data_IF_221540697611
#
_entry.id   IF_221540697611
#
_cell.length_a   1.000
_cell.length_b   1.000
_cell.length_c   1.000
_cell.angle_alpha   90.00
_cell.angle_beta   90.00
_cell.angle_gamma   90.00
#
_symmetry.space_group_name_H-M   'P 1'
#
loop_
_entity.id
_entity.type
_entity.pdbx_description
1 polymer ?
#
# COMPACT_ATOMS: atom_id res chain seq x y z
N UNK A 1 20.93 -37.92 -0.06
CA UNK A 1 22.11 -36.03 0.91
C UNK A 1 22.04 -35.30 -0.52
N UNK A 2 21.15 -34.48 -0.41
CA UNK A 2 21.57 -33.09 -0.78
C UNK A 2 20.79 -31.64 -0.24
N UNK A 3 21.14 -31.62 0.68
CA UNK A 3 20.98 -30.41 1.74
C UNK A 3 20.90 -29.07 1.07
N UNK A 4 20.71 -28.59 0.27
CA UNK A 4 21.06 -27.45 -0.07
C UNK A 4 20.41 -26.36 1.17
N UNK A 5 21.50 -25.43 1.14
CA UNK A 5 20.90 -24.42 2.32
C UNK A 5 19.68 -23.39 1.99
N UNK A 6 19.23 -23.51 2.92
CA UNK A 6 18.15 -21.86 2.35
C UNK A 6 18.88 -20.73 2.78
N UNK A 7 18.75 -19.75 1.57
CA UNK A 7 19.63 -18.96 1.47
C UNK A 7 18.73 -17.73 2.96
N UNK A 8 19.00 -17.60 4.08
CA UNK A 8 18.75 -16.05 4.49
C UNK A 8 18.70 -15.02 4.13
N UNK A 9 17.51 -14.14 3.38
CA UNK A 9 17.10 -13.27 3.50
C UNK A 9 17.02 -12.45 4.76
N UNK A 10 18.02 -11.75 4.88
CA UNK A 10 18.44 -10.83 5.69
C UNK A 10 17.47 -10.11 5.37
N UNK A 11 16.29 -9.09 5.89
CA UNK A 11 15.51 -8.02 5.78
C UNK A 11 16.17 -6.68 5.72
N UNK A 12 16.65 -5.50 5.23
CA UNK A 12 17.07 -4.61 5.19
C UNK A 12 16.82 -3.58 6.65
N UNK A 13 17.80 -3.24 6.80
CA UNK A 13 17.42 -2.88 8.41
C UNK A 13 15.99 -1.38 8.48
N UNK A 14 14.95 -1.63 9.54
CA UNK A 14 14.40 -0.72 9.19
C UNK A 14 14.90 1.05 9.74
N UNK A 15 14.26 1.42 8.99
CA UNK A 15 14.31 2.83 9.04
C UNK A 15 13.25 3.08 10.17
N UNK A 16 14.19 3.97 11.43
CA UNK A 16 13.37 4.21 12.70
C UNK A 16 12.55 5.81 12.36
N UNK A 17 11.87 6.24 11.90
CA UNK A 17 10.92 7.00 11.95
C UNK A 17 9.79 7.24 11.88
N UNK A 18 9.75 8.64 12.88
CA UNK A 18 7.84 9.19 13.06
C UNK A 18 7.35 8.31 11.97
N UNK A 19 6.32 7.54 12.13
CA UNK A 19 5.15 6.99 11.33
C UNK A 19 4.18 7.92 11.26
N UNK A 20 4.29 8.58 11.88
CA UNK A 20 2.61 10.04 12.31
C UNK A 20 3.89 11.06 10.87
N UNK A 21 3.43 10.48 9.80
CA UNK A 21 3.32 11.22 8.15
C UNK A 21 1.40 11.54 8.30
N UNK A 22 1.24 12.73 9.52
CA UNK A 22 -0.10 13.10 9.57
C UNK A 22 0.62 14.31 8.54
N UNK A 23 1.38 14.56 7.53
CA UNK A 23 1.80 15.87 7.53
C UNK A 23 1.86 15.46 5.77
N UNK A 24 0.68 15.89 4.81
CA UNK A 24 0.76 15.70 3.16
C UNK A 24 1.87 16.85 2.67
N UNK A 25 2.37 16.81 3.20
CA UNK A 25 3.29 17.65 2.34
C UNK A 25 4.43 17.08 1.54
N UNK A 26 4.77 15.41 1.31
CA UNK A 26 5.28 14.58 1.06
C UNK A 26 4.52 13.98 -0.33
N UNK A 27 3.95 14.37 -0.59
CA UNK A 27 2.76 14.00 -1.75
C UNK A 27 3.36 14.55 -2.87
N UNK A 28 3.71 13.87 -3.70
CA UNK A 28 4.24 14.16 -5.03
C UNK A 28 3.74 15.04 -5.87
N UNK A 29 2.89 16.30 -5.87
CA UNK A 29 1.79 16.37 -7.04
C UNK A 29 2.17 16.01 -8.63
N UNK A 30 0.91 15.36 -9.05
CA UNK A 30 1.04 14.72 -10.66
C UNK A 30 1.24 15.87 -11.13
N UNK A 31 2.67 15.24 -12.15
CA UNK A 31 2.99 16.15 -12.85
C UNK A 31 2.08 16.36 -14.21
N UNK A 32 1.28 17.19 -14.09
CA UNK A 32 0.10 17.10 -14.78
C UNK A 32 0.32 17.12 -16.53
N UNK A 33 1.93 17.33 -16.80
CA UNK A 33 2.66 17.37 -18.31
C UNK A 33 3.01 16.15 -18.73
N UNK A 34 3.03 15.46 -17.80
CA UNK A 34 4.05 14.10 -18.66
C UNK A 34 3.13 12.84 -18.68
N UNK A 35 3.49 12.35 -20.07
CA UNK A 35 2.78 11.52 -20.61
C UNK A 35 2.63 10.52 -19.78
N UNK A 36 1.52 9.43 -19.73
CA UNK A 36 1.47 8.20 -18.78
C UNK A 36 1.73 7.28 -19.40
N UNK A 37 1.40 7.06 -20.75
CA UNK A 37 1.46 5.77 -21.87
C UNK A 37 1.99 6.12 -23.02
N UNK A 38 2.94 4.89 -23.72
CA UNK A 38 3.49 5.31 -24.88
C UNK A 38 3.54 3.91 -25.80
N UNK A 39 3.85 3.77 -27.03
CA UNK A 39 4.41 2.74 -27.46
C UNK A 39 5.41 2.02 -27.42
N UNK A 40 5.99 1.03 -27.74
CA UNK A 40 7.56 0.69 -27.55
C UNK A 40 7.96 0.33 -29.05
N UNK A 41 9.29 -0.44 -30.09
CA UNK A 41 9.39 -0.55 -30.85
C UNK A 41 8.66 -1.55 -32.16
N UNK A 42 7.80 -2.68 -30.57
CA UNK A 42 7.10 -3.87 -31.14
C UNK A 42 5.30 -3.32 -31.26
N UNK A 43 5.02 -2.14 -31.20
CA UNK A 43 3.74 -1.39 -30.76
C UNK A 43 3.10 -2.02 -29.63
N UNK A 44 3.91 -2.10 -28.92
CA UNK A 44 3.14 -2.84 -26.63
C UNK A 44 2.79 -1.42 -26.13
N UNK A 45 2.11 -1.18 -25.66
CA UNK A 45 1.64 -0.34 -25.01
C UNK A 45 2.91 -0.36 -23.54
N UNK A 46 3.39 0.61 -23.19
CA UNK A 46 4.52 0.57 -21.81
C UNK A 46 3.53 1.46 -21.06
N UNK A 47 3.61 1.56 -19.88
CA UNK A 47 3.10 2.45 -19.10
C UNK A 47 3.92 3.14 -18.07
N UNK A 48 4.05 3.98 -17.77
CA UNK A 48 5.62 4.77 -17.12
C UNK A 48 5.15 4.53 -15.40
N UNK A 49 5.74 4.24 -14.67
CA UNK A 49 6.24 3.63 -13.56
C UNK A 49 6.11 4.69 -12.44
N UNK A 50 4.90 4.61 -11.40
CA UNK A 50 4.85 5.02 -10.60
C UNK A 50 4.83 4.39 -9.37
N UNK A 51 4.91 5.93 -8.08
CA UNK A 51 5.17 7.52 -8.00
C UNK A 51 6.03 7.76 -9.05
N UNK A 52 7.34 7.14 -9.39
CA UNK A 52 8.72 7.11 -10.22
C UNK A 52 9.05 6.03 -10.49
N UNK A 53 10.45 6.09 -11.31
CA UNK A 53 11.18 4.55 -11.50
C UNK A 53 12.09 4.38 -10.58
N UNK A 54 12.65 3.48 -10.52
CA UNK A 54 13.64 3.17 -9.58
C UNK A 54 14.65 4.07 -9.36
N UNK A 55 15.27 4.71 -8.60
CA UNK A 55 16.42 5.57 -8.01
C UNK A 55 17.76 5.20 -8.61
N UNK A 56 18.12 3.95 -8.33
CA UNK A 56 19.03 2.94 -9.28
C UNK A 56 18.91 2.28 -10.17
N UNK A 57 17.59 2.46 -10.84
CA UNK A 57 17.74 1.58 -12.45
C UNK A 57 16.46 2.53 -13.23
N UNK A 58 16.84 3.88 -13.23
CA UNK A 58 15.98 4.49 -13.94
C UNK A 58 15.65 4.32 -14.85
N UNK A 59 16.87 4.29 -16.18
CA UNK A 59 16.85 3.85 -17.54
C UNK A 59 15.87 2.57 -17.76
N UNK A 60 15.70 1.34 -16.72
CA UNK A 60 15.15 0.15 -17.43
C UNK A 60 13.50 0.61 -16.45
N UNK A 61 13.46 1.44 -15.49
CA UNK A 61 11.92 1.37 -14.64
C UNK A 61 11.74 2.26 -15.21
N UNK A 62 11.60 3.21 -16.27
CA UNK A 62 10.64 4.66 -16.47
C UNK A 62 9.52 3.84 -16.73
N UNK A 63 9.61 2.85 -17.78
CA UNK A 63 8.58 2.31 -18.60
C UNK A 63 8.41 0.92 -18.77
N UNK A 64 7.54 0.32 -18.18
CA UNK A 64 6.69 -1.05 -18.55
C UNK A 64 5.74 -1.56 -18.89
N UNK A 65 5.50 -2.53 -19.14
CA UNK A 65 4.05 -3.13 -19.84
C UNK A 65 3.40 -3.19 -18.66
N UNK A 66 2.20 -3.93 -18.72
CA UNK A 66 0.98 -3.79 -17.78
C UNK A 66 1.62 -5.40 -16.80
N UNK A 67 2.36 -6.06 -17.60
CA UNK A 67 2.82 -7.24 -17.09
C UNK A 67 3.81 -6.77 -15.94
N UNK A 68 4.80 -6.22 -17.17
CA UNK A 68 6.00 -5.93 -16.50
C UNK A 68 5.83 -5.12 -14.83
N UNK A 69 4.77 -4.20 -14.58
CA UNK A 69 4.38 -3.48 -14.03
C UNK A 69 4.16 -4.88 -12.63
N UNK A 70 3.19 -5.71 -13.09
CA UNK A 70 2.78 -6.57 -11.69
C UNK A 70 3.85 -7.19 -11.27
N UNK A 71 4.47 -7.63 -12.08
CA UNK A 71 5.66 -8.95 -11.74
C UNK A 71 6.90 -7.65 -11.34
N UNK A 72 7.59 -6.71 -11.38
CA UNK A 72 8.11 -6.28 -10.54
C UNK A 72 7.56 -5.45 -9.33
N UNK A 73 6.05 -5.43 -8.97
CA UNK A 73 5.63 -5.07 -7.61
C UNK A 73 5.33 -6.24 -6.63
N UNK A 74 5.29 -7.58 -7.27
CA UNK A 74 5.67 -8.66 -6.47
C UNK A 74 6.75 -9.01 -5.83
N UNK A 75 7.92 -8.07 -6.16
CA UNK A 75 9.65 -8.33 -5.76
C UNK A 75 9.54 -7.80 -4.61
N UNK A 76 10.14 -8.00 -3.64
CA UNK A 76 10.09 -7.64 -1.70
C UNK A 76 10.50 -6.02 -1.86
N UNK A 77 9.88 -5.53 -1.20
CA UNK A 77 10.41 -4.16 -0.83
C UNK A 77 11.42 -3.91 -0.29
N UNK A 78 12.27 -2.58 -0.92
CA UNK A 78 13.53 -2.38 -0.47
C UNK A 78 13.91 -1.82 1.00
N UNK A 79 12.87 -1.01 1.33
CA UNK A 79 12.69 -0.07 2.69
C UNK A 79 11.43 0.11 3.23
N UNK A 80 11.56 -0.22 4.79
CA UNK A 80 10.53 -0.70 5.89
C UNK A 80 10.46 0.95 6.71
N UNK A 81 9.33 1.03 6.58
CA UNK A 81 8.57 2.33 7.79
C UNK A 81 8.52 1.14 9.30
N UNK A 82 8.95 1.55 10.11
CA UNK A 82 8.75 0.77 11.39
C UNK A 82 7.94 1.66 12.27
N UNK A 83 7.10 1.31 13.17
CA UNK A 83 6.39 1.83 14.05
C UNK A 83 5.76 0.95 14.71
N UNK A 84 4.63 1.57 16.11
CA UNK A 84 3.68 1.35 16.73
C UNK A 84 4.94 1.35 18.02
N UNK A 85 4.15 1.53 19.26
CA UNK A 85 4.59 1.89 20.73
C UNK A 85 4.71 -0.10 21.38
N UNK A 86 3.89 -1.28 20.30
CA UNK A 86 3.97 -2.14 20.96
C UNK A 86 5.09 -3.10 21.53
N UNK A 87 5.45 -4.10 21.77
CA UNK A 87 6.34 -4.82 22.73
C UNK A 87 6.07 -6.28 22.23
N UNK A 88 5.21 -6.88 21.93
CA UNK A 88 5.10 -8.30 21.76
C UNK A 88 4.94 -9.46 20.62
N UNK A 89 5.24 -8.59 19.59
CA UNK A 89 5.69 -8.80 18.14
C UNK A 89 5.07 -8.10 17.25
N UNK A 90 5.38 -8.12 16.13
CA UNK A 90 5.49 -7.07 14.48
C UNK A 90 4.77 -7.75 13.54
N UNK A 91 3.88 -6.62 12.91
CA UNK A 91 3.00 -7.20 12.08
C UNK A 91 3.61 -6.64 10.68
N UNK A 92 3.96 -7.26 9.72
CA UNK A 92 4.56 -6.77 8.53
C UNK A 92 4.04 -6.60 7.07
N UNK A 93 3.66 -5.39 7.02
CA UNK A 93 2.65 -5.17 5.76
C UNK A 93 3.12 -4.71 4.68
N UNK A 94 2.76 -5.06 3.34
CA UNK A 94 3.32 -4.96 2.34
C UNK A 94 2.18 -4.97 1.39
N UNK A 95 1.76 -3.37 0.77
CA UNK A 95 0.68 -3.13 -0.02
C UNK A 95 1.47 -3.11 -2.02
N UNK A 96 0.69 -4.37 -2.68
CA UNK A 96 1.08 -4.60 -3.70
C UNK A 96 0.57 -4.10 -4.80
N UNK A 97 -0.75 -3.85 -4.63
CA UNK A 97 -1.42 -3.33 -5.97
C UNK A 97 -3.17 -3.00 -5.50
N UNK A 98 -4.05 -2.71 -6.24
CA UNK A 98 -5.71 -2.78 -6.61
C UNK A 98 -5.27 -3.28 -8.01
N UNK A 99 -6.96 -4.01 -8.03
CA UNK A 99 -7.36 -3.95 -9.30
C UNK A 99 -8.54 -3.64 -9.29
N UNK A 100 -9.27 -3.13 -10.38
CA UNK A 100 -10.31 -2.65 -10.68
C UNK A 100 -10.78 -1.96 -10.19
N UNK A 101 -10.45 -0.87 -9.25
CA UNK A 101 -11.02 -0.21 -8.77
C UNK A 101 -12.59 1.01 -9.34
N UNK A 102 -13.42 1.23 -9.00
CA UNK A 102 -14.09 2.39 -9.55
C UNK A 102 -13.55 3.88 -10.13
N UNK A 103 -13.57 4.04 -11.03
CA UNK A 103 -13.57 5.57 -10.73
C UNK A 103 -14.01 6.94 -10.21
N UNK A 104 -13.38 7.48 -9.36
CA UNK A 104 -14.06 8.40 -8.47
C UNK A 104 -13.95 10.00 -8.59
N UNK A 105 -12.90 10.05 -9.87
CA UNK A 105 -13.11 11.50 -10.70
C UNK A 105 -13.93 11.63 -11.13
N UNK A 106 -15.23 12.39 -11.14
CA UNK A 106 -16.36 12.67 -11.43
C UNK A 106 -15.85 13.91 -12.16
N UNK A 107 -15.56 14.22 -13.60
CA UNK A 107 -15.82 15.25 -14.53
C UNK A 107 -14.79 16.53 -14.16
N UNK A 108 -13.87 16.68 -15.69
CA UNK A 108 -13.70 17.32 -16.35
C UNK A 108 -13.01 16.39 -17.85
N UNK A 109 -12.32 15.74 -17.51
CA UNK A 109 -11.50 15.49 -18.64
C UNK A 109 -11.82 13.91 -18.91
N UNK A 110 -12.54 13.22 -19.74
CA UNK A 110 -12.97 11.29 -19.78
C UNK A 110 -11.47 10.85 -19.95
N UNK A 111 -10.29 10.84 -19.76
CA UNK A 111 -8.94 10.69 -19.31
C UNK A 111 -8.67 10.78 -17.57
N UNK A 112 -8.76 11.17 -16.51
CA UNK A 112 -8.70 11.34 -15.38
C UNK A 112 -9.20 9.95 -14.72
N UNK A 113 -8.63 9.30 -13.81
CA UNK A 113 -8.82 9.02 -13.17
C UNK A 113 -8.36 8.71 -11.94
N UNK A 114 -9.22 7.53 -10.47
CA UNK A 114 -8.50 7.61 -9.77
C UNK A 114 -7.09 7.72 -9.25
N UNK A 115 -6.86 8.45 -8.03
CA UNK A 115 -5.01 8.83 -7.45
C UNK A 115 -5.45 8.19 -6.29
N UNK A 116 -5.02 6.82 -6.67
CA UNK A 116 -5.21 5.72 -5.32
C UNK A 116 -4.21 5.93 -4.40
N UNK A 117 -4.94 5.88 -3.10
CA UNK A 117 -3.31 5.84 -2.03
C UNK A 117 -4.18 5.18 -1.12
N UNK A 118 -3.46 4.34 -0.37
CA UNK A 118 -3.45 3.37 1.07
C UNK A 118 -3.25 3.80 2.48
N UNK A 119 -4.52 4.20 3.35
CA UNK A 119 -3.87 3.94 4.56
C UNK A 119 -4.31 3.13 5.36
N UNK A 120 -3.24 2.95 6.73
CA UNK A 120 -3.50 1.95 7.22
C UNK A 120 -3.03 2.29 8.98
N UNK A 121 -4.20 1.92 9.45
CA UNK A 121 -4.39 2.28 10.89
C UNK A 121 -4.16 0.72 11.93
N UNK A 122 -3.15 1.10 12.69
CA UNK A 122 -2.74 -0.61 13.70
C UNK A 122 -2.92 0.09 15.20
N UNK A 123 -3.60 0.11 16.27
CA UNK A 123 -3.42 0.42 17.62
C UNK A 123 -3.10 1.94 17.63
N UNK A 124 -2.09 1.99 17.87
CA UNK A 124 -1.86 3.70 18.35
C UNK A 124 -0.92 4.43 17.19
N UNK A 125 -0.76 3.83 15.79
CA UNK A 125 0.09 4.27 14.77
C UNK A 125 -1.47 4.40 13.52
N UNK A 126 -0.60 5.30 12.48
CA UNK A 126 -1.31 5.25 11.15
C UNK A 126 -0.64 5.69 10.33
N UNK A 127 -0.28 4.81 9.37
CA UNK A 127 0.43 5.11 8.14
C UNK A 127 -0.43 4.98 6.92
N UNK A 128 1.17 5.67 5.67
CA UNK A 128 0.24 5.75 4.28
C UNK A 128 1.39 5.54 3.22
N UNK A 129 0.72 4.93 2.18
CA UNK A 129 1.67 4.44 0.68
C UNK A 129 1.76 5.88 0.18
N UNK A 130 2.67 5.72 -0.75
CA UNK A 130 2.87 6.82 -2.07
C UNK A 130 1.28 6.88 -2.90
N UNK A 131 1.07 8.08 -3.36
CA UNK A 131 -0.20 8.02 -4.44
C UNK A 131 0.53 7.44 -5.72
N UNK A 132 -0.53 7.06 -6.44
CA UNK A 132 -0.43 6.39 -7.60
C UNK A 132 -1.39 6.98 -8.44
N UNK A 133 -1.48 8.16 -9.44
CA UNK A 133 -1.97 8.77 -10.35
C UNK A 133 -2.50 8.02 -11.34
N UNK A 134 -3.99 8.24 -11.82
CA UNK A 134 -4.36 7.90 -13.28
C UNK A 134 -5.00 6.47 -13.46
N UNK A 135 -5.05 5.63 -12.48
CA UNK A 135 -5.25 4.33 -12.72
C UNK A 135 -6.22 3.37 -11.58
N UNK A 136 -6.53 2.92 -12.23
CA UNK A 136 -8.09 1.98 -11.97
C UNK A 136 -7.44 0.60 -11.36
N UNK A 137 -5.78 0.43 -11.83
CA UNK A 137 -5.35 -0.87 -11.47
C UNK A 137 -3.74 -0.27 -10.85
N UNK A 138 -3.71 0.53 -9.29
CA UNK A 138 -2.55 0.78 -9.10
C UNK A 138 -1.54 -0.54 -8.57
N UNK A 139 -0.13 0.39 -8.23
CA UNK A 139 0.75 -0.58 -8.65
C UNK A 139 2.15 -0.03 -7.94
N UNK A 140 2.14 -0.41 -6.35
CA UNK A 140 3.20 0.17 -5.45
C UNK A 140 4.42 -0.50 -5.83
N UNK A 141 5.79 0.07 -6.08
CA UNK A 141 7.03 -0.38 -6.40
C UNK A 141 7.74 -0.74 -5.45
N UNK A 142 8.58 -1.46 -5.18
CA UNK A 142 9.63 -2.14 -4.33
C UNK A 142 10.32 -1.19 -3.47
N UNK A 143 10.18 0.21 -4.73
CA UNK A 143 11.06 1.40 -4.06
C UNK A 143 9.99 2.48 -3.61
N UNK A 144 9.03 2.46 -3.48
CA UNK A 144 8.15 3.16 -2.86
C UNK A 144 7.41 2.71 -1.69
N UNK A 145 6.91 3.86 -0.73
CA UNK A 145 6.77 3.84 0.18
C UNK A 145 5.52 3.15 0.21
N UNK A 146 5.59 1.26 0.58
CA UNK A 146 4.35 0.95 0.82
C UNK A 146 4.51 -0.67 1.45
N UNK A 147 5.90 -0.26 2.18
CA UNK A 147 5.92 -1.58 3.28
C UNK A 147 6.11 -0.98 4.75
N UNK A 148 5.44 -1.29 5.97
CA UNK A 148 5.37 -1.05 7.14
C UNK A 148 5.63 -1.74 8.10
N UNK A 149 5.86 -2.04 9.23
CA UNK A 149 6.40 -2.81 10.14
C UNK A 149 5.70 -2.40 11.45
N UNK A 150 4.72 -2.86 11.97
CA UNK A 150 3.55 -2.25 13.08
C UNK A 150 4.19 -3.16 14.58
N UNK A 151 4.69 -2.63 15.67
CA UNK A 151 5.32 -3.03 16.59
C UNK A 151 3.69 -3.28 17.32
N UNK A 152 3.42 -4.66 17.95
CA UNK A 152 1.84 -5.24 18.19
C UNK A 152 2.30 -5.01 19.67
N UNK A 153 0.90 -4.12 20.59
CA UNK A 153 0.83 -4.13 21.80
C UNK A 153 -0.55 -6.17 21.92
N UNK A 154 -1.38 -5.82 21.13
CA UNK A 154 -2.20 -7.05 21.29
C UNK A 154 -2.27 -7.75 20.58
N UNK A 155 -2.23 -9.36 20.97
CA UNK A 155 -2.47 -10.55 20.08
C UNK A 155 -3.85 -10.31 18.81
N UNK A 156 -4.56 -9.96 19.78
CA UNK A 156 -6.09 -9.58 18.97
C UNK A 156 -6.21 -8.21 18.63
N UNK A 157 -4.61 -7.64 17.92
CA UNK A 157 -4.99 -6.65 17.08
C UNK A 157 -5.43 -6.35 15.79
N UNK A 158 -6.42 -5.43 15.59
CA UNK A 158 -6.87 -5.19 14.10
C UNK A 158 -6.34 -4.53 13.19
N UNK A 159 -5.36 -4.82 11.95
CA UNK A 159 -4.86 -3.53 10.72
C UNK A 159 -6.50 -3.86 10.56
N UNK A 160 -6.67 -2.30 10.46
CA UNK A 160 -7.65 -1.23 9.36
C UNK A 160 -6.76 -0.92 8.16
N UNK A 161 -7.51 -1.42 6.94
CA UNK A 161 -6.77 -0.82 5.38
C UNK A 161 -7.99 -0.11 4.94
N UNK A 162 -7.70 1.79 4.56
CA UNK A 162 -8.47 2.57 3.84
C UNK A 162 -7.84 2.38 2.86
N UNK A 163 -8.54 2.33 1.37
CA UNK A 163 -8.32 2.67 0.02
C UNK A 163 -9.21 3.92 -0.67
N UNK A 164 -8.35 5.43 -0.47
CA UNK A 164 -8.62 6.14 -0.86
C UNK A 164 -8.41 6.91 -2.42
N UNK A 165 -9.05 7.63 -2.92
CA UNK A 165 -8.87 8.70 -4.14
C UNK A 165 -8.27 10.08 -3.57
N UNK A 166 -7.10 10.38 -4.05
CA UNK A 166 -6.23 11.55 -3.61
C UNK A 166 -7.04 12.77 -4.71
N UNK A 167 -8.02 13.67 -4.02
CA UNK A 167 -8.48 14.63 -4.21
C UNK A 167 -7.55 15.50 -3.43
N UNK A 168 -6.47 15.93 -4.02
CA UNK A 168 -5.61 17.10 -4.44
C UNK A 168 -6.09 18.41 -4.81
N UNK A 169 -6.32 19.57 -3.72
CA UNK A 169 -7.38 20.10 -3.96
C UNK A 169 -6.79 21.45 -4.87
N UNK A 170 -7.39 21.61 -5.65
CA UNK A 170 -6.68 23.16 -6.19
C UNK A 170 -7.04 24.30 -5.19
N UNK A 171 -5.71 24.50 -4.60
CA UNK A 171 -5.78 25.55 -3.49
C UNK A 171 -5.53 26.91 -4.79
N UNK A 172 -6.95 27.44 -4.98
CA UNK A 172 -6.86 29.00 -5.54
C UNK A 172 -7.91 29.14 -5.96
N UNK A 173 -9.04 28.67 -6.30
CA UNK A 173 -10.21 28.68 -7.30
C UNK A 173 -11.55 29.09 -5.86
N UNK A 174 -11.27 29.84 -5.11
CA UNK A 174 -12.43 30.48 -4.26
C UNK A 174 -13.52 29.35 -4.08
N UNK A 175 -13.61 28.75 -2.29
CA UNK A 175 -14.97 28.72 -2.05
C UNK A 175 -14.48 27.32 -0.72
N UNK A 176 -13.92 27.95 0.12
CA UNK A 176 -14.22 27.70 1.53
C UNK A 176 -13.51 25.63 2.06
N UNK A 177 -14.26 24.93 1.02
CA UNK A 177 -13.68 23.80 1.31
C UNK A 177 -12.41 23.21 1.06
N UNK A 178 -11.62 24.00 1.34
CA UNK A 178 -9.73 23.98 1.16
C UNK A 178 -9.14 24.13 2.92
N UNK A 179 -10.37 23.33 3.78
CA UNK A 179 -10.15 23.09 5.31
C UNK A 179 -10.28 21.53 5.21
N UNK A 180 -10.86 20.59 4.61
CA UNK A 180 -11.07 19.05 4.66
C UNK A 180 -10.87 19.03 3.48
N UNK A 181 -9.65 18.23 3.31
CA UNK A 181 -8.80 17.27 2.25
C UNK A 181 -9.68 16.38 2.29
N UNK A 182 -10.85 16.35 2.09
CA UNK A 182 -11.93 14.65 1.78
C UNK A 182 -11.63 14.32 0.88
N UNK A 183 -10.49 13.12 0.66
CA UNK A 183 -10.54 12.14 -0.21
C UNK A 183 -11.34 11.22 0.18
N UNK A 184 -11.73 10.97 -0.71
CA UNK A 184 -12.71 10.28 -1.32
C UNK A 184 -12.59 8.47 -1.28
N UNK A 185 -13.38 8.02 -0.52
CA UNK A 185 -13.17 6.51 0.30
C UNK A 185 -13.83 5.53 -0.73
N UNK A 186 -12.97 4.52 -1.09
CA UNK A 186 -13.15 3.67 -2.06
C UNK A 186 -13.63 2.82 -1.43
N UNK A 187 -13.02 2.00 -0.50
CA UNK A 187 -13.23 0.94 0.24
C UNK A 187 -12.33 0.60 1.40
N UNK A 188 -12.22 -0.20 2.48
CA UNK A 188 -11.84 -1.04 3.35
C UNK A 188 -11.90 -2.33 3.27
N UNK A 189 -10.78 -2.87 4.71
CA UNK A 189 -10.27 -4.12 4.86
C UNK A 189 -10.01 -4.10 6.26
N UNK A 190 -10.51 -5.43 7.00
CA UNK A 190 -10.16 -5.51 8.54
C UNK A 190 -9.59 -6.16 8.43
N UNK A 191 -7.95 -6.72 9.10
CA UNK A 191 -7.40 -8.00 8.99
C UNK A 191 -7.04 -8.02 10.65
N UNK A 192 -7.54 -9.74 11.07
CA UNK A 192 -7.02 -9.89 12.67
C UNK A 192 -6.10 -10.63 12.64
N UNK A 193 -4.88 -10.45 13.45
CA UNK A 193 -3.12 -10.34 13.10
C UNK A 193 -3.39 -11.89 14.14
N UNK A 194 -4.76 -12.43 14.37
CA UNK A 194 -4.72 -13.79 15.49
C UNK A 194 -4.71 -14.62 14.28
N UNK A 195 -5.58 -14.19 13.23
CA UNK A 195 -5.56 -15.58 12.48
C UNK A 195 -4.49 -15.77 11.49
N UNK A 196 -3.51 -15.38 11.58
CA UNK A 196 -2.11 -15.85 11.06
C UNK A 196 -0.80 -16.64 11.73
N UNK A 197 -0.82 -17.44 10.92
CA UNK A 197 0.69 -17.81 11.43
C UNK A 197 1.99 -17.04 11.87
N UNK A 198 2.90 -17.26 12.82
CA UNK A 198 4.06 -16.77 12.75
C UNK A 198 5.06 -16.75 12.00
N UNK A 199 6.11 -15.52 11.53
CA UNK A 199 6.90 -16.00 10.39
C UNK A 199 6.39 -16.82 8.96
N UNK A 200 5.18 -16.97 8.79
CA UNK A 200 4.30 -17.35 7.45
C UNK A 200 4.03 -16.08 6.82
N UNK A 201 4.52 -16.03 5.67
CA UNK A 201 4.13 -14.47 4.72
C UNK A 201 3.03 -15.13 3.40
N UNK A 202 1.85 -14.00 3.63
CA UNK A 202 0.54 -14.54 2.95
C UNK A 202 0.77 -13.59 2.06
N UNK A 203 0.28 -13.88 0.81
CA UNK A 203 -0.26 -12.89 0.14
C UNK A 203 -1.37 -12.90 -0.29
N UNK A 204 -2.24 -11.71 0.26
CA UNK A 204 -3.76 -11.56 0.50
C UNK A 204 -4.63 -10.87 -0.77
N UNK A 205 -5.79 -11.25 -0.63
CA UNK A 205 -6.33 -10.61 -1.93
C UNK A 205 -8.35 -10.51 -1.12
N UNK A 206 -7.93 -9.15 -1.28
CA UNK A 206 -9.41 -8.91 -0.72
C UNK A 206 -10.52 -8.01 -1.77
N UNK A 207 -11.60 -8.10 -1.44
CA UNK A 207 -12.40 -7.57 -2.37
C UNK A 207 -12.84 -6.18 -1.43
N UNK A 208 -12.98 -5.10 -1.92
CA UNK A 208 -13.45 -3.99 -1.48
C UNK A 208 -14.69 -3.49 -1.25
N UNK A 209 -14.96 -2.73 -0.07
CA UNK A 209 -16.49 -2.71 -0.29
C UNK A 209 -16.53 -1.64 0.58
N UNK A 210 -17.67 -0.26 0.06
CA UNK A 210 -17.79 0.67 0.97
C UNK A 210 -18.42 0.00 2.75
N UNK A 211 -19.32 -0.63 2.42
CA UNK A 211 -20.28 -1.51 3.51
C UNK A 211 -19.57 -2.86 3.36
N UNK A 212 -18.80 -3.54 4.68
CA UNK A 212 -18.91 -4.83 4.06
C UNK A 212 -20.58 -5.64 3.94
N UNK A 213 -21.46 -5.29 4.60
CA UNK A 213 -23.01 -6.26 4.50
C UNK A 213 -23.03 -5.49 3.08
N UNK A 214 -22.89 -5.15 2.34
CA UNK A 214 -23.41 -4.71 0.75
C UNK A 214 -22.85 -5.35 0.25
N UNK A 215 -23.25 -6.35 -1.40
CA UNK A 215 -22.82 -7.15 -2.13
C UNK A 215 -22.21 -6.02 -3.64
N UNK A 216 -21.57 -4.63 -3.06
CA UNK A 216 -20.85 -3.51 -3.61
C UNK A 216 -19.42 -3.72 -3.78
N UNK A 217 -18.96 -4.85 -4.58
CA UNK A 217 -17.15 -4.73 -4.92
C UNK A 217 -16.96 -3.66 -5.90
N UNK A 218 -15.92 -3.20 -4.96
CA UNK A 218 -15.15 -1.56 -5.68
C UNK A 218 -13.87 -2.13 -5.86
N UNK A 219 -13.67 -3.54 -6.47
CA UNK A 219 -12.23 -3.75 -6.78
C UNK A 219 -11.49 -4.66 -5.60
N UNK A 220 -10.28 -5.04 -6.11
CA UNK A 220 -9.56 -5.77 -5.47
C UNK A 220 -8.37 -4.82 -4.56
N UNK A 221 -7.74 -5.18 -3.29
CA UNK A 221 -6.55 -5.21 -3.00
C UNK A 221 -5.70 -6.61 -2.81
N UNK A 222 -4.62 -5.98 -3.19
CA UNK A 222 -3.45 -7.26 -2.89
C UNK A 222 -2.22 -6.67 -1.92
N UNK A 223 -2.09 -7.09 -0.82
CA UNK A 223 -0.97 -7.03 0.13
C UNK A 223 -0.36 -8.20 0.55
N UNK A 224 0.83 -8.18 0.85
CA UNK A 224 1.51 -9.55 1.52
C UNK A 224 1.60 -8.83 3.12
N UNK A 225 1.24 -10.31 3.78
CA UNK A 225 1.14 -9.80 5.34
C UNK A 225 2.16 -10.99 6.00
N UNK A 226 2.63 -10.78 7.34
CA UNK A 226 3.43 -11.41 7.80
C UNK A 226 3.46 -11.16 9.55
N UNK A 227 3.17 -11.65 10.55
CA UNK A 227 3.22 -11.56 11.39
C UNK A 227 4.37 -12.04 12.82
N UNK A 228 5.04 -11.58 12.98
CA UNK A 228 6.34 -12.05 14.26
C UNK A 228 6.17 -12.04 15.12
N UNK A 229 5.57 -12.89 16.28
CA UNK A 229 5.93 -12.68 17.69
C UNK A 229 7.21 -13.17 18.36
N UNK A 230 7.19 -11.98 19.62
CA UNK A 230 8.45 -12.17 20.30
C UNK A 230 8.78 -13.94 21.29
N UNK A 231 7.45 -13.85 21.29
CA UNK A 231 7.19 -15.10 22.37
C UNK A 231 5.58 -15.64 21.73
N UNK A 232 5.49 -16.60 21.25
CA UNK A 232 4.06 -17.32 21.03
C UNK A 232 3.58 -17.49 21.74
N UNK A 233 3.98 -18.12 23.29
CA UNK A 233 3.29 -18.65 24.26
C UNK A 233 3.22 -17.24 24.97
N UNK A 234 3.46 -16.13 25.19
CA UNK A 234 2.86 -15.44 25.91
C UNK A 234 2.08 -14.38 24.68
N UNK A 235 2.22 -14.89 23.64
CA UNK A 235 0.69 -14.02 22.60
C UNK A 235 -0.11 -15.04 22.67
N UNK A 236 -0.11 -16.31 23.02
CA UNK A 236 -1.31 -16.93 23.31
C UNK A 236 -2.00 -17.03 24.38
N UNK A 237 -1.34 -16.95 25.41
CA UNK A 237 -1.74 -16.60 26.86
C UNK A 237 -2.68 -15.26 27.02
N UNK A 238 -2.10 -14.12 26.16
CA UNK A 238 -2.67 -13.12 25.89
C UNK A 238 -4.28 -13.22 25.23
N UNK A 239 -4.27 -13.59 24.62
CA UNK A 239 -5.27 -13.96 23.68
C UNK A 239 -6.65 -14.77 24.12
N UNK A 240 -5.78 -15.79 25.46
CA UNK A 240 -7.24 -15.96 26.60
C UNK A 240 -7.68 -15.71 27.30
N UNK A 241 -7.24 -14.24 27.82
CA UNK A 241 -7.42 -13.75 29.06
C UNK A 241 -8.22 -12.07 28.43
N UNK A 242 -8.85 -12.28 27.27
CA UNK A 242 -9.60 -10.74 26.85
C UNK A 242 -11.08 -11.41 26.23
#
# INVERSE_FOLDING_TARGET
GDDSPLKNFSSPEPIEGKASDVNFRHVRYKKIMEAQRKRDANQNYMYRIQPGPDPNRKDTTTWMTKNALRDEALKPSTSWVRTGSGKIGTAFVEIIGCNDLPNMDVNVNANDKTDAFIALVMEDNMVRSDVIHDTLSPRWMPWSTRAFAFNIIHPSSLLMLGVFDFDGGIAGIGGISDIMDDHDTIGRVVINCAKFESGTTYLLHYQLHDDPQEEDARGEIILRFRVEWNSESEAKKMSLIA
#
